data_IF_762545067780
#
_entry.id   IF_762545067780
#
_cell.length_a   1.000
_cell.length_b   1.000
_cell.length_c   1.000
_cell.angle_alpha   90.00
_cell.angle_beta   90.00
_cell.angle_gamma   90.00
#
_symmetry.space_group_name_H-M   'P 1'
#
loop_
_entity.id
_entity.type
_entity.pdbx_description
1 polymer ?
#
# COMPACT_ATOMS: atom_id res chain seq x y z
N UNK A 1 -7.93 -17.41 -1.28
CA UNK A 1 -7.27 -16.19 -1.37
C UNK A 1 -6.15 -15.86 -1.96
N UNK A 2 -5.29 -15.19 -2.77
CA UNK A 2 -4.80 -14.86 -3.32
C UNK A 2 -3.44 -14.70 -2.68
N UNK A 3 -1.95 -14.93 -2.75
CA UNK A 3 -0.62 -14.70 -2.14
C UNK A 3 -0.55 -13.82 -2.44
N UNK A 4 0.70 -13.37 -1.70
CA UNK A 4 1.25 -11.79 -1.82
C UNK A 4 1.94 -11.97 -3.49
N UNK A 5 2.61 -12.39 -4.13
CA UNK A 5 2.87 -12.91 -5.26
C UNK A 5 2.07 -12.88 -5.91
N UNK A 6 1.07 -13.57 -6.18
CA UNK A 6 0.14 -13.60 -7.47
C UNK A 6 -0.50 -12.21 -7.49
N UNK A 7 -0.80 -10.91 -6.19
CA UNK A 7 -1.30 -9.80 -6.09
C UNK A 7 -0.36 -8.83 -6.71
N UNK A 8 1.13 -8.96 -6.89
CA UNK A 8 1.86 -8.00 -6.97
C UNK A 8 1.60 -8.68 -8.76
N UNK A 9 1.71 -9.55 -8.98
CA UNK A 9 1.58 -10.30 -10.62
C UNK A 9 0.46 -9.48 -11.05
N UNK A 10 -0.29 -9.47 -10.43
CA UNK A 10 -2.08 -8.86 -10.54
C UNK A 10 -2.06 -7.27 -11.31
N UNK A 11 -1.11 -6.90 -10.36
CA UNK A 11 -0.70 -5.03 -10.55
C UNK A 11 0.28 -5.23 -11.40
N UNK A 12 1.49 -5.75 -11.58
CA UNK A 12 2.31 -5.73 -12.95
C UNK A 12 1.77 -5.92 -13.86
N UNK A 13 0.78 -7.20 -14.02
CA UNK A 13 0.50 -7.41 -15.39
C UNK A 13 -1.16 -6.14 -15.92
N UNK A 14 -1.82 -5.56 -15.12
CA UNK A 14 -2.41 -4.20 -14.90
C UNK A 14 -1.60 -3.54 -16.22
N UNK A 15 -0.55 -3.25 -15.16
CA UNK A 15 0.31 -2.11 -15.51
C UNK A 15 0.93 -2.13 -16.79
N UNK A 16 1.20 -3.41 -16.91
CA UNK A 16 1.76 -3.93 -18.46
C UNK A 16 0.75 -3.40 -19.83
N UNK A 17 -0.57 -3.64 -19.11
CA UNK A 17 -1.57 -3.36 -20.60
C UNK A 17 -1.93 -1.79 -21.30
N UNK A 18 -0.68 -1.39 -20.07
CA UNK A 18 -0.63 0.51 -20.48
C UNK A 18 1.16 0.89 -21.50
N UNK A 19 0.99 1.14 -22.23
CA UNK A 19 2.12 1.64 -23.11
C UNK A 19 2.92 2.48 -22.44
N UNK A 20 1.99 3.50 -21.96
CA UNK A 20 2.09 5.34 -22.03
C UNK A 20 1.92 5.19 -20.19
N UNK A 21 3.32 5.58 -19.91
CA UNK A 21 3.50 6.59 -18.58
C UNK A 21 2.25 7.35 -17.92
N UNK A 22 1.87 7.98 -18.52
CA UNK A 22 0.93 8.94 -17.87
C UNK A 22 -0.67 7.66 -17.91
N UNK A 23 -0.73 6.67 -18.47
CA UNK A 23 -1.99 6.10 -18.54
C UNK A 23 -1.48 4.69 -17.16
N UNK A 24 -0.20 4.71 -17.60
CA UNK A 24 -0.03 3.70 -16.09
C UNK A 24 -0.24 4.59 -14.48
N UNK A 25 0.13 5.54 -14.72
CA UNK A 25 0.10 7.19 -13.21
C UNK A 25 -1.86 6.94 -13.22
N UNK A 26 -2.44 6.92 -14.38
CA UNK A 26 -3.67 7.24 -14.18
C UNK A 26 -4.33 5.77 -13.74
N UNK A 27 -4.25 4.61 -14.12
CA UNK A 27 -4.26 3.33 -13.38
C UNK A 27 -3.77 3.27 -11.73
N UNK A 28 -2.81 3.69 -11.46
CA UNK A 28 -2.41 3.90 -9.68
C UNK A 28 -3.65 4.90 -9.16
N UNK A 29 -3.70 5.75 -9.80
CA UNK A 29 -4.96 6.83 -9.17
C UNK A 29 -5.94 6.21 -8.66
N UNK A 30 -6.34 5.26 -10.20
CA UNK A 30 -7.73 4.86 -10.17
C UNK A 30 -8.20 3.95 -8.78
N UNK A 31 -7.37 3.22 -8.45
CA UNK A 31 -7.26 1.93 -7.42
C UNK A 31 -7.86 2.99 -6.28
N UNK A 32 -7.76 4.08 -5.88
CA UNK A 32 -8.23 4.93 -4.65
C UNK A 32 -9.33 4.81 -4.96
N UNK A 33 -9.90 4.39 -5.37
CA UNK A 33 -11.47 4.27 -5.50
C UNK A 33 -12.27 2.56 -4.68
N UNK A 34 -11.05 2.07 -4.52
CA UNK A 34 -11.25 0.50 -3.97
C UNK A 34 -11.31 0.42 -2.20
N UNK A 35 -10.87 1.90 -1.82
CA UNK A 35 -10.24 2.27 -0.96
C UNK A 35 -12.12 2.46 0.13
N UNK A 36 -11.71 1.80 1.34
CA UNK A 36 -13.12 2.16 1.87
C UNK A 36 -12.94 3.14 2.98
N UNK A 37 -14.06 3.37 3.20
CA UNK A 37 -14.55 4.17 4.39
C UNK A 37 -13.36 4.20 5.59
N UNK A 38 -12.68 5.76 5.68
CA UNK A 38 -11.45 5.93 7.05
C UNK A 38 -12.66 6.22 8.34
N UNK A 39 -12.44 5.58 9.51
CA UNK A 39 -13.03 5.54 10.96
C UNK A 39 -12.43 7.21 10.93
N UNK A 40 -12.98 8.26 11.18
CA UNK A 40 -12.82 9.49 11.57
C UNK A 40 -12.13 9.81 12.96
N UNK A 41 -12.32 8.88 13.67
CA UNK A 41 -11.62 8.59 15.35
C UNK A 41 -9.80 8.57 14.74
N UNK A 42 -9.72 7.52 13.83
CA UNK A 42 -8.19 7.28 13.56
C UNK A 42 -7.74 8.44 12.77
N UNK A 43 -8.10 9.41 12.23
CA UNK A 43 -7.53 10.31 11.38
C UNK A 43 -6.42 11.37 12.74
N UNK A 44 -5.88 11.29 12.86
CA UNK A 44 -4.72 11.63 14.04
C UNK A 44 -3.39 11.36 13.76
N UNK A 45 -2.53 12.19 14.88
CA UNK A 45 -0.79 11.97 14.63
C UNK A 45 -0.38 10.69 14.35
N UNK A 46 -1.14 9.92 15.64
CA UNK A 46 -0.59 8.59 16.36
C UNK A 46 -0.36 7.21 14.63
N UNK A 47 -1.54 7.81 14.07
CA UNK A 47 -1.51 6.58 12.98
C UNK A 47 -0.64 7.54 11.61
N UNK A 48 -0.15 8.85 11.82
CA UNK A 48 0.45 8.96 9.90
C UNK A 48 1.48 8.17 10.36
N UNK A 49 1.65 7.95 8.46
CA UNK A 49 2.86 7.59 7.97
C UNK A 49 3.69 8.77 7.98
N UNK A 50 5.03 8.73 8.87
CA UNK A 50 6.32 9.63 8.35
C UNK A 50 6.72 9.31 7.06
N UNK A 51 7.10 10.89 6.65
CA UNK A 51 8.28 10.49 5.32
C UNK A 51 7.94 10.35 3.91
N UNK A 52 6.20 11.03 3.73
CA UNK A 52 5.22 11.09 2.89
C UNK A 52 4.84 12.33 2.51
N UNK A 53 4.92 12.71 1.43
CA UNK A 53 4.80 14.55 0.82
C UNK A 53 3.41 14.39 1.42
N UNK A 54 2.59 13.74 1.21
CA UNK A 54 1.14 13.87 1.24
C UNK A 54 0.67 13.26 3.11
N UNK A 55 -0.45 14.03 3.52
CA UNK A 55 -0.85 13.25 4.75
C UNK A 55 -1.48 11.38 4.44
N UNK A 56 -1.07 10.71 5.33
CA UNK A 56 -1.04 9.66 5.48
C UNK A 56 -1.49 8.60 6.08
N UNK A 57 -2.40 8.39 6.46
CA UNK A 57 -2.71 7.55 8.02
C UNK A 57 -2.74 5.79 7.19
N UNK A 58 -2.17 5.39 8.58
CA UNK A 58 -2.36 4.16 8.17
C UNK A 58 -2.86 2.60 9.41
N UNK A 59 -3.88 2.57 9.67
CA UNK A 59 -4.37 1.58 11.18
C UNK A 59 -4.41 0.16 10.88
N UNK A 60 -3.52 -0.18 12.14
CA UNK A 60 -3.48 -2.00 12.31
C UNK A 60 -4.68 -2.59 12.43
N UNK A 61 -5.33 -3.52 11.88
CA UNK A 61 -7.27 -4.52 12.55
C UNK A 61 -6.71 -6.10 12.71
N UNK A 62 -6.28 -6.26 13.81
CA UNK A 62 -5.96 -7.92 13.95
C UNK A 62 -7.46 -8.47 13.82
N UNK A 63 -8.04 -9.17 13.28
CA UNK A 63 -9.23 -10.16 13.66
C UNK A 63 -8.46 -11.46 12.97
N UNK A 64 -9.20 -12.84 13.99
CA UNK A 64 -9.07 -14.23 13.65
C UNK A 64 -7.28 -14.14 13.35
N UNK A 65 -6.28 -14.15 13.60
CA UNK A 65 -5.09 -13.79 13.14
C UNK A 65 -5.15 -13.33 11.80
N UNK A 66 -5.80 -12.57 11.17
CA UNK A 66 -5.75 -11.66 9.86
C UNK A 66 -5.23 -10.62 10.21
N UNK A 67 -3.95 -10.12 9.65
CA UNK A 67 -4.05 -8.15 9.65
C UNK A 67 -4.27 -7.78 8.46
N UNK A 68 -4.78 -6.57 8.68
CA UNK A 68 -5.80 -5.92 7.64
C UNK A 68 -6.10 -4.49 8.47
N UNK A 69 -5.75 -3.23 7.62
CA UNK A 69 -5.50 -1.74 7.71
C UNK A 69 -6.60 -1.15 7.47
N UNK A 70 -6.77 -0.18 8.14
CA UNK A 70 -7.83 1.05 7.78
C UNK A 70 -6.97 2.51 7.11
N UNK A 71 -7.09 2.86 6.03
CA UNK A 71 -5.99 3.46 5.47
C UNK A 71 -6.56 4.75 4.98
N UNK A 72 -6.18 6.09 4.60
CA UNK A 72 -6.64 7.45 4.14
C UNK A 72 -5.51 7.60 3.76
N UNK A 73 -5.52 9.05 2.65
CA UNK A 73 -4.69 10.17 2.42
C UNK A 73 -5.12 11.41 1.55
N UNK A 74 -5.01 12.13 1.63
CA UNK A 74 -5.30 14.05 1.11
C UNK A 74 -4.78 13.98 -0.46
N UNK A 75 -4.01 12.93 -1.01
CA UNK A 75 -3.40 13.08 -2.15
C UNK A 75 -3.94 11.72 -3.64
N UNK A 76 -4.40 11.67 -4.23
CA UNK A 76 -5.17 10.97 -5.16
C UNK A 76 -3.93 9.77 -4.96
N UNK A 77 -2.63 10.20 -5.69
CA UNK A 77 -1.82 9.12 -5.86
C UNK A 77 -1.28 8.40 -4.62
N UNK A 78 -0.96 9.24 -3.50
CA UNK A 78 -0.31 8.58 -2.14
C UNK A 78 -1.90 7.50 -1.82
N UNK A 79 -2.86 8.06 -1.66
CA UNK A 79 -4.25 7.31 -1.74
C UNK A 79 -4.15 5.88 -2.73
N UNK A 80 -4.24 5.74 -3.70
CA UNK A 80 -3.90 4.95 -5.00
C UNK A 80 -3.04 3.53 -4.37
N UNK A 81 -1.81 4.44 -3.79
CA UNK A 81 -0.64 3.61 -3.65
C UNK A 81 -0.36 3.29 -2.56
N UNK A 82 -1.44 4.00 -1.35
CA UNK A 82 -1.88 2.97 -0.07
C UNK A 82 -2.65 1.93 -0.02
N UNK A 83 -3.64 2.50 -1.14
CA UNK A 83 -4.74 1.25 -1.39
C UNK A 83 -3.88 -0.07 -2.00
N UNK A 84 -3.13 0.08 -2.47
CA UNK A 84 -2.38 -1.26 -3.90
C UNK A 84 -1.65 -1.66 -2.22
N UNK A 85 -0.82 -1.69 -1.28
CA UNK A 85 -0.30 -1.71 -0.58
C UNK A 85 -1.30 -2.53 0.50
N UNK A 86 -2.25 -1.69 0.98
CA UNK A 86 -3.00 -3.00 1.69
C UNK A 86 -3.77 -4.05 1.30
N UNK A 87 -3.92 -3.71 0.13
CA UNK A 87 -4.63 -5.08 -0.92
C UNK A 87 -3.46 -6.33 -0.97
N UNK A 88 -2.32 -5.88 -1.48
CA UNK A 88 -1.15 -6.76 -1.86
C UNK A 88 -1.46 -7.36 -0.03
N UNK A 89 -0.76 -6.72 1.09
CA UNK A 89 -0.10 -7.08 2.01
C UNK A 89 -1.41 -7.17 3.39
N UNK A 90 -2.66 -6.79 3.22
CA UNK A 90 -3.41 -7.24 4.24
C UNK A 90 -4.22 -8.27 4.04
N UNK A 91 -4.90 -8.34 5.19
CA UNK A 91 -6.07 -10.00 5.43
C UNK A 91 -5.10 -11.32 5.25
N UNK A 92 -4.51 -11.20 6.06
CA UNK A 92 -2.64 -12.06 6.42
C UNK A 92 -2.46 -12.24 7.21
N UNK A 93 -2.09 -13.67 7.73
CA UNK A 93 -1.32 -13.99 9.29
C UNK A 93 -0.32 -12.91 9.40
N UNK A 94 -0.24 -12.24 10.47
CA UNK A 94 1.18 -11.28 10.18
C UNK A 94 2.79 -11.94 9.92
N UNK A 95 2.56 -13.39 9.92
CA UNK A 95 4.00 -14.17 10.09
C UNK A 95 4.06 -14.15 8.39
N UNK A 96 3.17 -13.79 8.08
CA UNK A 96 2.88 -14.21 6.04
C UNK A 96 3.35 -13.03 5.80
N UNK A 97 3.22 -11.86 6.56
CA UNK A 97 3.44 -10.51 5.88
C UNK A 97 5.26 -10.15 6.23
N UNK A 98 5.60 -10.74 7.16
CA UNK A 98 7.13 -10.53 7.81
C UNK A 98 7.69 -11.29 7.02
N UNK A 99 7.46 -12.65 6.91
CA UNK A 99 8.24 -13.75 5.67
C UNK A 99 8.64 -12.94 4.28
N UNK A 100 7.32 -12.58 3.74
CA UNK A 100 7.68 -11.98 1.88
C UNK A 100 8.58 -11.40 1.42
N UNK A 101 9.15 -11.24 0.74
CA UNK A 101 10.22 -11.07 -0.22
C UNK A 101 9.44 -9.42 -0.47
N UNK A 102 10.13 -8.56 -0.03
CA UNK A 102 9.47 -7.01 -0.18
C UNK A 102 9.81 -6.47 -1.55
N UNK A 103 11.07 -7.24 -2.14
CA UNK A 103 11.83 -7.01 -3.18
C UNK A 103 10.99 -6.76 -4.19
N UNK A 104 10.22 -7.82 -4.07
CA UNK A 104 9.03 -8.45 -5.72
C UNK A 104 8.64 -6.93 -6.40
N UNK A 105 7.71 -5.94 -4.74
CA UNK A 105 7.36 -4.64 -5.62
C UNK A 105 8.27 -3.95 -6.41
N UNK A 106 9.36 -4.08 -6.08
CA UNK A 106 10.60 -3.79 -7.45
C UNK A 106 9.91 -3.76 -9.12
N UNK A 107 9.14 -4.86 -9.03
CA UNK A 107 8.71 -5.43 -10.47
C UNK A 107 7.79 -4.40 -11.08
N UNK A 108 7.23 -3.77 -10.30
CA UNK A 108 6.24 -2.68 -10.25
C UNK A 108 7.01 -1.69 -11.12
N UNK A 109 7.87 -1.91 -11.05
CA UNK A 109 8.73 -0.29 -11.76
C UNK A 109 8.12 1.06 -11.19
N UNK A 110 7.75 1.11 -9.89
CA UNK A 110 7.02 2.58 -9.59
C UNK A 110 8.27 3.74 -9.74
N UNK A 111 9.56 3.24 -9.69
CA UNK A 111 10.44 3.96 -9.88
C UNK A 111 10.59 5.19 -11.12
N UNK A 112 9.84 4.68 -11.92
CA UNK A 112 10.06 4.84 -13.54
C UNK A 112 8.22 5.62 -13.31
N UNK A 113 7.46 5.75 -12.38
CA UNK A 113 6.59 6.07 -13.23
C UNK A 113 5.71 7.28 -11.53
N UNK A 114 6.67 7.23 -10.55
CA UNK A 114 6.53 8.48 -9.82
C UNK A 114 7.38 9.36 -9.09
N UNK A 115 7.52 10.17 -8.58
CA UNK A 115 8.73 11.57 -8.26
C UNK A 115 9.05 10.61 -7.26
N UNK A 116 10.72 11.24 -7.13
CA UNK A 116 11.24 10.54 -5.94
C UNK A 116 10.26 10.97 -4.44
N UNK A 117 9.70 12.07 -4.49
CA UNK A 117 8.92 12.21 -2.90
C UNK A 117 7.76 11.17 -2.59
N UNK A 118 7.12 10.89 -3.91
CA UNK A 118 6.37 9.90 -3.88
C UNK A 118 6.61 8.57 -3.97
N UNK A 119 7.76 8.03 -4.32
CA UNK A 119 8.23 6.61 -4.20
C UNK A 119 8.81 6.93 -2.51
N UNK A 120 9.68 7.66 -1.99
CA UNK A 120 9.99 7.54 -0.67
C UNK A 120 8.81 7.37 0.04
N UNK A 121 7.69 7.88 -0.05
CA UNK A 121 6.89 7.51 0.54
C UNK A 121 6.31 6.20 0.57
N UNK A 122 5.98 5.68 -0.53
CA UNK A 122 5.52 3.93 -0.94
C UNK A 122 6.61 3.39 0.00
N UNK A 123 7.47 4.05 -0.44
CA UNK A 123 8.57 2.89 1.05
C UNK A 123 8.42 3.18 2.77
N UNK A 124 7.94 4.55 2.92
CA UNK A 124 7.70 4.99 3.95
C UNK A 124 6.61 3.76 4.71
N UNK A 125 5.22 3.99 3.70
CA UNK A 125 4.18 3.19 4.30
C UNK A 125 4.11 1.49 4.13
N UNK A 126 5.32 1.15 3.12
CA UNK A 126 5.47 -0.28 3.49
C UNK A 126 6.82 -0.39 4.93
N UNK A 127 7.40 0.31 4.83
CA UNK A 127 8.21 -0.26 6.72
C UNK A 127 7.12 0.59 8.10
N UNK A 128 6.40 0.91 7.40
CA UNK A 128 5.14 1.13 8.70
C UNK A 128 4.42 -0.10 8.84
N UNK A 129 3.67 -1.06 7.32
CA UNK A 129 3.16 -2.62 7.46
C UNK A 129 4.17 -3.29 7.96
N UNK A 130 5.13 -3.27 7.48
CA UNK A 130 6.16 -4.47 8.15
C UNK A 130 6.02 -4.18 10.11
N UNK A 131 6.44 -3.12 10.46
CA UNK A 131 6.30 -2.17 11.70
C UNK A 131 5.27 -2.79 12.62
N UNK A 132 3.89 -2.93 11.84
CA UNK A 132 2.52 -3.58 12.51
C UNK A 132 2.61 -4.91 12.11
N UNK A 133 3.26 -5.08 11.25
CA UNK A 133 3.26 -7.38 10.99
C UNK A 133 4.30 -7.73 12.30
N UNK A 134 5.10 -6.82 12.77
CA UNK A 134 6.16 -7.60 13.40
C UNK A 134 5.55 -7.07 14.81
N UNK A 135 4.78 -6.48 15.57
CA UNK A 135 4.18 -6.02 16.44
C UNK A 135 2.78 -7.05 16.66
N UNK A 136 2.70 -7.90 16.08
CA UNK A 136 1.50 -8.92 15.95
C UNK A 136 2.20 -10.48 16.12
N UNK A 137 3.56 -10.98 16.19
CA UNK A 137 3.66 -12.21 16.36
C UNK A 137 4.73 -12.13 17.66
#
# INVERSE_FOLDING_TARGET
MKTIEEKINYYKESLDLFDDGMDKYKFLIDQAKNAKIFPEEYRNDSFKVSGCQAQVWLVPKLKENKLSFYYDSDAFISKGMVTILCDIYGDRNPSEIKNSDFSMLNTLELDTLLTPGRRNGVYSMLEKIKEYANSYI
#
